data_IF_004901142836
#
_entry.id   IF_004901142836
#
_cell.length_a   1.000
_cell.length_b   1.000
_cell.length_c   1.000
_cell.angle_alpha   90.00
_cell.angle_beta   90.00
_cell.angle_gamma   90.00
#
_symmetry.space_group_name_H-M   'P 1'
#
loop_
_entity.id
_entity.type
_entity.pdbx_description
1 polymer ?
#
# COMPACT_ATOMS: atom_id res chain seq x y z
N UNK A 1 28.47 -4.87 -14.98
CA UNK A 1 27.36 -5.13 -16.13
C UNK A 1 27.22 -4.10 -17.20
N UNK A 2 26.23 -3.23 -16.52
CA UNK A 2 25.68 -2.27 -17.35
C UNK A 2 26.41 -1.17 -17.70
N UNK A 3 27.66 -1.19 -16.93
CA UNK A 3 29.10 -0.06 -16.62
C UNK A 3 29.94 -0.46 -17.08
N UNK A 4 30.16 -1.78 -17.65
CA UNK A 4 31.33 -2.73 -18.37
C UNK A 4 31.09 -2.41 -20.23
N UNK A 5 29.30 -2.42 -20.20
CA UNK A 5 29.26 -2.50 -21.78
C UNK A 5 29.42 -1.19 -22.08
N UNK A 6 28.90 -0.09 -20.72
CA UNK A 6 28.93 0.96 -21.54
C UNK A 6 30.77 1.33 -21.81
N UNK A 7 31.53 1.47 -20.78
CA UNK A 7 32.88 1.35 -21.39
C UNK A 7 33.32 1.01 -22.29
N UNK A 8 33.20 -0.54 -22.41
CA UNK A 8 33.43 -1.05 -24.27
C UNK A 8 33.34 -0.59 -25.05
N UNK A 9 31.75 -0.13 -25.31
CA UNK A 9 31.01 1.06 -26.16
C UNK A 9 31.60 2.00 -26.84
N UNK A 10 32.04 2.49 -25.12
CA UNK A 10 33.12 3.87 -25.55
C UNK A 10 33.94 4.31 -25.77
N UNK A 11 34.88 2.94 -25.97
CA UNK A 11 36.34 2.70 -26.35
C UNK A 11 36.24 2.56 -28.02
N UNK A 12 35.31 1.90 -28.29
CA UNK A 12 34.88 1.35 -30.23
C UNK A 12 34.60 2.52 -31.01
N UNK A 13 33.02 3.50 -30.23
CA UNK A 13 32.43 3.94 -31.49
C UNK A 13 33.21 5.58 -31.43
N UNK A 14 34.15 5.93 -30.74
CA UNK A 14 34.59 7.46 -30.71
C UNK A 14 35.94 7.37 -32.12
N UNK A 15 36.82 6.13 -32.14
CA UNK A 15 37.29 5.69 -33.54
C UNK A 15 36.66 5.49 -34.88
N UNK A 16 35.90 4.77 -34.06
CA UNK A 16 34.64 4.51 -35.41
C UNK A 16 34.06 6.15 -36.23
N UNK A 17 33.59 6.90 -35.38
CA UNK A 17 33.15 8.18 -35.55
C UNK A 17 34.03 8.96 -36.41
N UNK A 18 34.85 9.15 -35.68
CA UNK A 18 36.43 10.10 -36.01
C UNK A 18 36.74 9.33 -37.76
N UNK A 19 36.78 7.43 -37.76
CA UNK A 19 37.27 7.46 -39.52
C UNK A 19 36.15 7.61 -39.97
N UNK A 20 34.47 7.70 -39.79
CA UNK A 20 33.93 8.23 -41.00
C UNK A 20 33.93 9.62 -40.71
N UNK A 21 34.09 10.09 -40.06
CA UNK A 21 34.17 12.36 -40.06
C UNK A 21 35.14 12.31 -41.46
N UNK A 22 36.54 11.40 -40.94
CA UNK A 22 37.61 11.51 -42.09
C UNK A 22 37.76 10.95 -43.25
N UNK A 23 36.41 10.13 -43.67
CA UNK A 23 35.81 9.89 -44.86
C UNK A 23 35.29 10.48 -45.35
N UNK A 24 34.22 11.00 -44.96
CA UNK A 24 33.32 12.51 -45.36
C UNK A 24 34.29 13.30 -45.76
N UNK A 25 35.28 13.86 -45.15
CA UNK A 25 35.82 15.19 -45.66
C UNK A 25 36.92 14.45 -46.82
N UNK A 26 36.87 13.51 -47.77
CA UNK A 26 37.30 13.42 -48.46
C UNK A 26 36.83 14.09 -49.69
N UNK A 27 37.90 14.69 -50.73
CA UNK A 27 36.97 15.03 -51.57
C UNK A 27 37.16 13.81 -53.24
N UNK A 28 36.40 14.11 -54.31
CA UNK A 28 36.76 12.81 -55.21
C UNK A 28 38.43 13.37 -56.51
N UNK A 29 39.05 14.87 -55.51
CA UNK A 29 40.12 15.00 -56.26
C UNK A 29 41.22 14.28 -55.49
N UNK A 30 41.44 14.05 -54.25
CA UNK A 30 42.28 12.76 -53.34
C UNK A 30 41.96 11.52 -53.56
N UNK A 31 40.75 10.96 -54.29
CA UNK A 31 40.61 9.68 -54.84
C UNK A 31 41.45 9.45 -55.99
N UNK A 32 41.03 10.72 -57.13
CA UNK A 32 41.79 10.55 -58.35
C UNK A 32 43.09 11.34 -58.27
N UNK A 33 43.91 11.85 -57.25
CA UNK A 33 45.13 11.48 -56.91
C UNK A 33 45.66 9.98 -56.96
N UNK A 34 45.07 9.34 -55.93
CA UNK A 34 45.41 7.98 -55.41
C UNK A 34 45.41 7.43 -56.90
N UNK A 35 44.62 7.30 -57.90
CA UNK A 35 44.20 6.83 -59.53
C UNK A 35 45.09 7.01 -60.40
N UNK A 36 45.81 8.01 -60.08
CA UNK A 36 46.88 8.76 -60.90
C UNK A 36 48.21 8.52 -60.64
N UNK A 37 48.31 7.23 -59.40
CA UNK A 37 50.03 6.43 -59.56
C UNK A 37 50.21 5.47 -60.62
N UNK A 38 50.79 5.57 -61.36
CA UNK A 38 51.24 4.51 -62.39
C UNK A 38 52.20 3.21 -61.59
N UNK A 39 52.71 3.45 -60.54
CA UNK A 39 53.30 2.24 -59.64
C UNK A 39 52.95 2.62 -58.04
N UNK A 40 52.09 2.21 -57.34
CA UNK A 40 51.51 2.59 -56.03
C UNK A 40 52.42 2.29 -55.55
N UNK A 41 52.96 2.79 -54.19
CA UNK A 41 53.55 2.71 -52.60
C UNK A 41 53.05 1.55 -52.48
N UNK A 42 53.88 0.04 -51.83
CA UNK A 42 53.51 -1.03 -51.18
C UNK A 42 52.18 -1.02 -50.09
N UNK A 43 51.93 0.28 -49.12
CA UNK A 43 51.54 0.86 -48.19
C UNK A 43 50.24 0.75 -48.75
N UNK A 44 50.04 1.81 -49.67
CA UNK A 44 48.75 1.85 -50.41
C UNK A 44 47.94 1.05 -50.94
N UNK A 45 48.51 0.09 -51.97
CA UNK A 45 48.32 -1.14 -52.48
C UNK A 45 47.46 -2.40 -50.92
N UNK A 46 48.37 -2.24 -49.82
CA UNK A 46 47.93 -2.96 -49.00
C UNK A 46 47.03 -2.27 -48.18
N UNK A 47 46.57 -1.24 -48.47
CA UNK A 47 45.08 -0.01 -47.56
C UNK A 47 44.19 -0.66 -48.58
N UNK A 48 44.24 -0.89 -49.89
CA UNK A 48 43.80 -0.92 -50.92
C UNK A 48 43.28 -2.74 -50.84
N UNK A 49 44.18 -3.62 -50.85
CA UNK A 49 43.66 -4.82 -50.44
C UNK A 49 42.86 -5.19 -49.54
N UNK A 50 42.85 -4.50 -48.49
CA UNK A 50 42.30 -4.63 -47.47
C UNK A 50 40.68 -4.03 -47.13
N UNK A 51 40.30 -3.14 -48.60
CA UNK A 51 39.38 -2.63 -48.65
C UNK A 51 38.61 -3.48 -49.67
N UNK A 52 39.01 -4.11 -50.72
CA UNK A 52 38.82 -5.03 -51.76
C UNK A 52 38.10 -6.27 -51.08
N UNK A 53 39.09 -6.49 -50.01
CA UNK A 53 38.45 -7.49 -49.07
C UNK A 53 37.27 -7.28 -48.33
N UNK A 54 36.85 -5.94 -48.02
CA UNK A 54 35.53 -6.12 -47.19
C UNK A 54 34.51 -5.97 -48.36
N UNK A 55 34.74 -5.52 -49.31
CA UNK A 55 33.48 -5.78 -50.51
C UNK A 55 33.80 -7.08 -51.59
N UNK A 56 34.49 -7.86 -51.05
CA UNK A 56 34.54 -8.90 -51.52
C UNK A 56 35.11 -9.29 -52.92
N UNK A 57 35.91 -8.42 -53.27
CA UNK A 57 36.72 -8.02 -54.16
C UNK A 57 37.83 -8.83 -54.14
N UNK A 58 38.26 -9.77 -55.55
CA UNK A 58 39.77 -10.01 -55.37
C UNK A 58 40.92 -8.77 -54.95
N UNK A 59 41.85 -9.55 -53.97
CA UNK A 59 42.92 -8.50 -53.86
C UNK A 59 43.79 -8.05 -55.22
N UNK A 60 44.19 -6.84 -55.51
CA UNK A 60 44.49 -6.64 -56.63
C UNK A 60 44.42 -4.78 -56.84
N UNK A 61 45.62 -4.32 -57.55
CA UNK A 61 45.72 -2.58 -57.57
C UNK A 61 44.64 -2.36 -58.51
N UNK A 62 44.46 -3.50 -59.81
CA UNK A 62 43.73 -3.21 -60.92
C UNK A 62 41.98 -3.40 -60.61
N UNK A 63 41.72 -4.23 -59.54
CA UNK A 63 40.58 -4.71 -59.06
C UNK A 63 39.94 -3.14 -58.14
N UNK A 64 40.97 -2.53 -57.48
CA UNK A 64 41.08 -1.93 -56.51
C UNK A 64 40.81 -0.48 -57.24
N UNK A 65 41.21 -0.39 -58.25
CA UNK A 65 41.33 1.14 -59.59
C UNK A 65 39.93 0.90 -59.48
N UNK A 66 39.13 -0.23 -59.61
CA UNK A 66 37.61 -0.31 -60.33
C UNK A 66 37.16 0.03 -59.34
N UNK A 67 37.25 -0.41 -57.96
CA UNK A 67 36.48 0.28 -56.94
C UNK A 67 36.10 1.49 -56.52
N UNK A 68 37.57 2.32 -56.62
CA UNK A 68 37.57 3.55 -56.58
C UNK A 68 37.64 4.18 -57.98
N UNK A 69 36.90 3.60 -58.94
CA UNK A 69 36.17 4.82 -60.07
C UNK A 69 34.61 4.07 -59.83
N UNK A 70 33.85 3.75 -58.97
CA UNK A 70 32.60 3.87 -58.97
C UNK A 70 32.11 4.95 -58.01
N UNK A 71 31.43 5.92 -58.66
CA UNK A 71 31.39 7.24 -58.01
C UNK A 71 30.23 6.91 -56.54
N UNK A 72 29.68 6.12 -56.09
CA UNK A 72 29.39 5.86 -55.01
C UNK A 72 30.09 5.46 -54.08
N UNK A 73 31.29 5.10 -54.29
CA UNK A 73 32.43 4.80 -53.93
C UNK A 73 32.28 4.70 -51.88
N UNK A 74 32.79 6.16 -51.94
CA UNK A 74 32.90 6.66 -50.89
C UNK A 74 31.03 6.54 -50.11
N UNK A 75 30.05 6.81 -50.41
CA UNK A 75 28.66 6.67 -50.09
C UNK A 75 28.77 5.58 -48.95
N UNK A 76 29.23 3.87 -50.18
CA UNK A 76 29.12 2.34 -49.66
C UNK A 76 30.27 2.49 -48.66
N UNK A 77 31.21 3.00 -48.48
CA UNK A 77 32.48 2.78 -47.10
C UNK A 77 31.58 3.62 -45.75
N UNK A 78 30.99 4.47 -46.05
CA UNK A 78 29.96 5.17 -45.38
C UNK A 78 28.81 4.50 -44.76
N UNK A 79 28.08 3.89 -45.44
CA UNK A 79 27.08 3.29 -45.12
C UNK A 79 27.07 1.82 -45.40
N UNK A 80 28.59 0.63 -44.91
CA UNK A 80 28.81 -0.20 -44.84
C UNK A 80 28.42 -0.86 -43.64
N UNK A 81 27.84 -1.95 -43.47
CA UNK A 81 27.35 -2.78 -42.96
C UNK A 81 27.82 -3.35 -41.75
N UNK A 82 28.47 -2.33 -40.94
CA UNK A 82 28.98 -2.75 -39.52
C UNK A 82 28.96 -3.40 -38.37
N UNK A 83 28.24 -4.18 -38.78
CA UNK A 83 27.09 -4.99 -37.60
C UNK A 83 27.46 -6.31 -38.50
N UNK A 84 27.28 -6.58 -39.72
CA UNK A 84 27.08 -7.81 -40.31
C UNK A 84 28.65 -8.61 -41.25
N UNK A 85 29.79 -8.05 -40.61
CA UNK A 85 30.81 -8.49 -41.75
C UNK A 85 31.10 -10.03 -41.59
N UNK A 86 31.95 -10.73 -42.54
CA UNK A 86 32.01 -12.12 -42.99
C UNK A 86 33.53 -12.45 -42.10
N UNK A 87 33.67 -12.88 -40.66
CA UNK A 87 34.37 -13.94 -39.88
C UNK A 87 36.04 -14.03 -40.81
N UNK A 88 35.65 -14.47 -42.23
CA UNK A 88 36.99 -14.91 -43.18
C UNK A 88 37.50 -14.02 -43.30
N UNK A 89 36.71 -12.58 -43.74
CA UNK A 89 37.04 -11.58 -44.13
C UNK A 89 38.15 -10.39 -43.09
N UNK A 90 37.01 -10.57 -41.76
CA UNK A 90 38.10 -10.02 -40.83
C UNK A 90 39.67 -11.05 -40.03
N UNK A 91 39.06 -12.34 -40.07
CA UNK A 91 40.71 -13.07 -40.05
C UNK A 91 41.72 -12.44 -41.08
N UNK A 92 41.48 -12.38 -42.13
CA UNK A 92 42.45 -11.75 -43.46
C UNK A 92 42.49 -10.33 -43.19
N UNK A 93 42.06 -9.84 -42.63
CA UNK A 93 41.86 -8.25 -42.04
C UNK A 93 42.95 -8.13 -41.23
N UNK A 94 42.69 -9.05 -39.89
CA UNK A 94 43.72 -8.91 -38.74
C UNK A 94 45.27 -9.43 -39.16
N UNK A 95 45.02 -9.90 -40.06
CA UNK A 95 46.82 -10.41 -41.00
C UNK A 95 47.21 -8.62 -41.37
N UNK A 96 46.15 -8.40 -41.95
CA UNK A 96 47.12 -7.03 -42.53
C UNK A 96 46.62 -5.60 -41.18
N UNK A 97 46.30 -5.93 -40.67
CA UNK A 97 46.10 -5.32 -39.19
C UNK A 97 47.30 -5.20 -38.05
N UNK A 98 47.95 -6.33 -37.74
CA UNK A 98 49.12 -7.20 -37.53
C UNK A 98 50.39 -6.76 -38.26
N UNK A 99 50.39 -6.03 -39.08
CA UNK A 99 51.71 -5.49 -40.04
C UNK A 99 51.90 -4.23 -39.58
N UNK A 100 53.26 -4.12 -38.61
CA UNK A 100 53.85 -2.58 -38.31
C UNK A 100 53.35 -1.31 -39.24
N UNK A 101 53.56 -1.74 -40.22
CA UNK A 101 53.57 -1.08 -41.71
C UNK A 101 52.10 -0.39 -41.94
N UNK A 102 50.86 -0.92 -41.30
CA UNK A 102 49.65 -0.46 -41.40
C UNK A 102 49.00 0.29 -40.61
N UNK A 103 50.15 1.38 -40.55
CA UNK A 103 49.62 2.89 -39.26
C UNK A 103 49.36 4.00 -40.06
N UNK A 104 48.09 4.60 -39.76
CA UNK A 104 47.49 5.55 -40.24
C UNK A 104 48.88 6.71 -40.63
N UNK A 105 49.45 6.66 -39.03
CA UNK A 105 50.51 8.08 -39.24
C UNK A 105 51.94 7.46 -39.99
N UNK A 106 51.87 6.28 -40.45
CA UNK A 106 52.58 5.75 -41.69
C UNK A 106 52.20 6.95 -42.93
N UNK A 107 51.43 6.06 -43.37
CA UNK A 107 50.68 6.21 -44.45
C UNK A 107 49.87 7.84 -44.87
N UNK A 108 49.61 8.76 -43.56
CA UNK A 108 49.97 9.95 -43.74
C UNK A 108 51.04 10.64 -44.81
N UNK A 109 52.47 10.65 -44.67
CA UNK A 109 53.17 10.71 -45.11
C UNK A 109 53.46 10.76 -47.28
N UNK A 110 52.64 9.62 -47.46
CA UNK A 110 52.13 9.32 -48.57
C UNK A 110 51.00 9.64 -49.12
N UNK A 111 49.86 9.97 -48.90
CA UNK A 111 48.47 10.69 -48.99
C UNK A 111 47.99 10.19 -48.26
N UNK A 112 47.18 11.37 -47.77
CA UNK A 112 45.94 12.15 -46.79
C UNK A 112 44.75 10.95 -47.16
N UNK A 113 44.54 10.56 -48.09
CA UNK A 113 43.15 9.61 -48.45
C UNK A 113 43.24 8.10 -48.40
N UNK A 114 44.97 7.64 -48.43
CA UNK A 114 44.96 6.49 -47.93
C UNK A 114 44.94 6.41 -46.49
N UNK A 115 45.19 7.38 -45.78
CA UNK A 115 45.85 7.56 -44.28
C UNK A 115 43.88 7.49 -43.88
N UNK A 116 42.56 8.30 -44.36
CA UNK A 116 41.43 8.33 -44.02
C UNK A 116 41.08 6.93 -44.20
N UNK A 117 41.39 6.43 -45.23
CA UNK A 117 40.76 4.82 -45.57
C UNK A 117 41.63 3.54 -44.68
N UNK A 118 42.88 3.95 -44.27
CA UNK A 118 43.41 2.58 -43.15
C UNK A 118 42.77 2.97 -41.90
N UNK A 119 42.29 4.22 -41.78
CA UNK A 119 42.11 4.60 -40.10
C UNK A 119 40.47 3.93 -40.07
N UNK A 120 39.62 3.93 -41.12
CA UNK A 120 38.60 3.60 -41.13
C UNK A 120 38.72 1.92 -41.39
N UNK A 121 39.13 0.96 -41.73
CA UNK A 121 39.77 -0.17 -41.78
C UNK A 121 40.12 -0.67 -40.16
N UNK A 122 40.46 -0.12 -40.06
CA UNK A 122 41.02 -0.61 -38.35
C UNK A 122 40.11 -0.11 -37.64
N UNK A 123 39.02 0.97 -37.51
CA UNK A 123 38.51 1.51 -36.84
C UNK A 123 37.23 0.46 -36.96
N UNK A 124 36.91 -0.08 -38.21
CA UNK A 124 36.07 -1.67 -38.50
C UNK A 124 36.55 -2.66 -37.65
N UNK A 125 37.62 -2.73 -37.56
CA UNK A 125 38.29 -4.38 -37.17
C UNK A 125 37.89 -4.24 -35.37
N UNK A 126 37.94 -3.12 -35.13
CA UNK A 126 37.86 -2.48 -33.83
C UNK A 126 36.67 -2.65 -33.21
N UNK A 127 35.75 -2.18 -34.19
CA UNK A 127 33.95 -2.00 -33.68
C UNK A 127 33.55 -3.81 -34.09
N UNK A 128 33.68 -4.46 -34.38
CA UNK A 128 33.40 -5.81 -34.59
C UNK A 128 34.04 -6.84 -33.60
N UNK A 129 34.99 -6.48 -32.96
CA UNK A 129 35.63 -7.42 -31.67
C UNK A 129 34.76 -6.49 -30.84
N UNK A 130 34.76 -5.49 -30.60
CA UNK A 130 33.80 -4.99 -29.16
C UNK A 130 32.31 -5.28 -29.66
N UNK A 131 31.57 -5.13 -30.94
CA UNK A 131 30.18 -5.55 -31.03
C UNK A 131 30.06 -7.46 -30.24
N UNK A 132 31.12 -8.00 -30.64
CA UNK A 132 30.96 -9.17 -30.97
C UNK A 132 30.98 -9.99 -28.96
N UNK A 133 31.37 -8.72 -28.14
CA UNK A 133 31.39 -8.77 -26.78
C UNK A 133 30.35 -8.37 -26.38
N UNK A 134 29.84 -7.37 -26.89
CA UNK A 134 28.67 -6.47 -26.38
C UNK A 134 27.34 -7.21 -26.56
N UNK A 135 27.35 -7.92 -27.66
CA UNK A 135 26.17 -8.43 -28.20
C UNK A 135 25.62 -9.65 -26.83
N UNK A 136 25.83 -10.47 -26.72
CA UNK A 136 25.84 -11.53 -25.29
C UNK A 136 25.30 -10.69 -24.06
N UNK A 137 26.06 -9.33 -23.60
CA UNK A 137 25.52 -8.63 -22.65
C UNK A 137 24.67 -7.82 -22.96
N UNK A 138 24.21 -8.00 -24.00
CA UNK A 138 23.10 -6.57 -24.06
C UNK A 138 21.75 -7.48 -23.74
N UNK A 139 21.87 -9.34 -24.95
CA UNK A 139 20.73 -9.84 -24.68
C UNK A 139 20.67 -10.48 -23.25
N UNK A 140 21.71 -10.39 -22.55
CA UNK A 140 21.85 -11.13 -21.21
C UNK A 140 20.87 -9.39 -20.41
N UNK A 141 21.16 -9.08 -20.38
CA UNK A 141 20.75 -6.97 -19.80
C UNK A 141 18.86 -7.24 -20.20
N UNK A 142 18.85 -7.31 -21.52
CA UNK A 142 17.42 -7.61 -21.87
C UNK A 142 16.55 -8.65 -21.18
N UNK A 143 17.09 -9.89 -21.28
CA UNK A 143 16.90 -10.84 -20.18
C UNK A 143 16.61 -10.51 -18.99
N UNK A 144 17.27 -9.85 -18.12
CA UNK A 144 17.61 -9.70 -16.81
C UNK A 144 16.40 -8.37 -16.47
N UNK A 145 16.08 -7.68 -17.32
CA UNK A 145 15.78 -6.64 -17.19
C UNK A 145 13.78 -7.19 -17.68
N UNK A 146 13.82 -7.67 -18.59
CA UNK A 146 12.36 -8.50 -19.11
C UNK A 146 12.12 -8.61 -17.48
N UNK A 147 12.78 -10.18 -16.89
CA UNK A 147 12.93 -10.73 -15.73
C UNK A 147 12.34 -9.69 -14.45
N UNK A 148 13.18 -8.81 -14.28
CA UNK A 148 12.67 -7.92 -13.45
C UNK A 148 11.48 -6.87 -13.58
N UNK A 149 10.69 -6.70 -14.49
CA UNK A 149 9.96 -6.04 -14.69
C UNK A 149 8.06 -7.60 -14.68
N UNK A 150 8.96 -8.14 -14.50
CA UNK A 150 7.61 -9.86 -14.52
C UNK A 150 7.56 -9.37 -13.04
N UNK A 151 8.95 -9.61 -12.24
CA UNK A 151 8.58 -9.81 -10.66
C UNK A 151 8.06 -8.43 -9.72
N UNK A 152 8.68 -7.69 -10.86
CA UNK A 152 8.22 -6.03 -10.13
C UNK A 152 6.49 -5.99 -10.21
N UNK A 153 5.89 -6.58 -11.49
CA UNK A 153 4.89 -6.22 -11.81
C UNK A 153 3.82 -7.41 -10.62
N UNK A 154 4.47 -8.50 -10.57
CA UNK A 154 3.71 -9.58 -9.47
C UNK A 154 4.27 -9.16 -7.98
N UNK A 155 5.12 -8.07 -7.42
CA UNK A 155 5.29 -7.93 -6.20
C UNK A 155 4.43 -6.82 -5.82
N UNK A 156 4.32 -6.05 -6.95
CA UNK A 156 2.79 -5.07 -7.08
C UNK A 156 1.36 -5.43 -6.48
N UNK A 157 0.98 -6.19 -7.35
CA UNK A 157 0.00 -7.43 -7.31
C UNK A 157 -0.35 -7.79 -5.28
N UNK A 158 1.22 -8.46 -5.05
CA UNK A 158 1.12 -8.79 -3.64
C UNK A 158 0.86 -8.08 -2.71
N UNK A 159 1.50 -6.30 -3.14
CA UNK A 159 1.50 -5.50 -2.00
C UNK A 159 -0.11 -4.57 -2.10
N UNK A 160 -0.04 -5.33 -2.95
CA UNK A 160 -2.00 -4.23 -3.14
C UNK A 160 -2.89 -5.31 -2.57
N UNK A 161 -2.75 -6.62 -2.79
CA UNK A 161 -3.35 -7.49 -2.41
C UNK A 161 -3.89 -7.81 -0.51
N UNK A 162 -2.15 -7.37 -0.09
CA UNK A 162 -1.82 -7.14 1.42
C UNK A 162 -2.58 -6.61 2.04
N UNK A 163 -2.37 -4.83 1.07
CA UNK A 163 -3.02 -3.62 1.47
C UNK A 163 -4.43 -4.01 2.06
N UNK A 164 -5.34 -4.09 0.90
CA UNK A 164 -6.73 -4.57 1.01
C UNK A 164 -7.16 -5.77 1.93
N UNK A 165 -5.85 -6.81 2.76
CA UNK A 165 -6.50 -7.42 3.81
C UNK A 165 -6.39 -6.92 4.88
N UNK A 166 -4.64 -5.74 5.06
CA UNK A 166 -5.12 -5.18 6.22
C UNK A 166 -5.84 -3.93 6.82
N UNK A 167 -6.30 -3.40 5.41
CA UNK A 167 -7.30 -2.49 5.75
C UNK A 167 -9.00 -3.09 6.02
N UNK A 168 -9.01 -4.50 5.67
CA UNK A 168 -10.47 -5.04 6.23
C UNK A 168 -9.83 -5.74 8.02
N UNK A 169 -8.54 -6.17 8.25
CA UNK A 169 -8.43 -6.75 9.11
C UNK A 169 -8.37 -5.20 9.98
N UNK A 170 -8.27 -4.15 10.06
CA UNK A 170 -8.50 -3.01 10.63
C UNK A 170 -9.79 -2.80 10.69
N UNK A 171 -11.06 -2.59 9.86
CA UNK A 171 -12.17 -2.76 9.98
C UNK A 171 -12.92 -3.44 10.92
N UNK A 172 -12.43 -4.51 10.67
CA UNK A 172 -13.07 -5.72 11.58
C UNK A 172 -12.44 -5.69 13.01
N UNK A 173 -10.94 -5.01 13.36
CA UNK A 173 -10.72 -4.73 14.52
C UNK A 173 -11.42 -3.76 15.60
N UNK A 174 -11.69 -2.57 14.37
CA UNK A 174 -12.58 -1.55 14.98
C UNK A 174 -14.15 -1.73 15.09
N UNK A 175 -14.52 -2.58 14.05
CA UNK A 175 -16.14 -3.17 14.39
C UNK A 175 -16.28 -3.60 15.78
N UNK A 176 -15.36 -5.00 15.76
CA UNK A 176 -14.88 -6.11 17.05
C UNK A 176 -15.18 -4.79 18.47
N UNK A 177 -13.82 -3.90 18.45
CA UNK A 177 -14.38 -3.04 19.46
C UNK A 177 -15.29 -2.00 19.85
N UNK A 178 -15.63 -1.95 18.86
CA UNK A 178 -16.95 -1.07 18.96
C UNK A 178 -18.12 -1.92 19.35
N UNK A 179 -18.76 -3.41 18.80
CA UNK A 179 -19.51 -4.76 19.72
C UNK A 179 -19.13 -4.64 21.22
N UNK A 180 -17.49 -5.28 21.10
CA UNK A 180 -17.40 -5.52 22.98
C UNK A 180 -17.93 -4.25 23.71
N UNK A 181 -17.48 -2.73 22.94
CA UNK A 181 -18.00 -1.71 23.74
C UNK A 181 -19.65 -1.90 24.21
N UNK A 182 -20.15 -1.86 22.75
CA UNK A 182 -21.78 -2.20 23.17
C UNK A 182 -22.56 -3.06 23.72
N UNK A 183 -21.52 -4.51 23.72
CA UNK A 183 -22.04 -5.18 24.65
C UNK A 183 -21.75 -5.17 25.94
N UNK A 184 -20.93 -4.52 26.86
CA UNK A 184 -20.33 -4.31 28.08
C UNK A 184 -21.40 -2.97 28.33
N UNK A 185 -21.84 -2.27 27.64
CA UNK A 185 -22.90 -1.08 27.89
C UNK A 185 -24.50 -1.99 28.42
N UNK A 186 -24.66 -2.93 27.48
CA UNK A 186 -25.79 -3.67 27.51
C UNK A 186 -25.87 -4.45 28.89
N UNK A 187 -24.60 -4.93 29.25
CA UNK A 187 -24.86 -6.26 30.17
C UNK A 187 -24.99 -4.91 31.07
N UNK A 188 -24.23 -3.92 31.80
CA UNK A 188 -24.28 -3.03 32.57
C UNK A 188 -25.91 -2.30 32.86
N UNK A 189 -26.70 -1.98 31.39
CA UNK A 189 -27.75 -1.57 31.76
C UNK A 189 -28.32 -2.72 32.40
N UNK A 190 -28.43 -4.10 31.85
CA UNK A 190 -29.38 -5.27 32.27
C UNK A 190 -28.89 -5.67 33.84
N UNK A 191 -28.09 -5.24 34.08
CA UNK A 191 -27.48 -5.64 35.51
C UNK A 191 -28.30 -4.18 36.17
N UNK A 192 -28.26 -3.12 36.09
CA UNK A 192 -28.84 -1.60 36.81
C UNK A 192 -30.53 -2.19 36.61
N UNK A 193 -30.80 -2.55 35.79
CA UNK A 193 -32.11 -2.87 35.50
C UNK A 193 -32.70 -4.10 36.11
N UNK A 194 -31.99 -5.27 36.70
CA UNK A 194 -32.47 -6.36 37.36
C UNK A 194 -31.99 -5.94 38.95
N UNK A 195 -31.53 -4.82 39.12
CA UNK A 195 -31.36 -4.85 41.05
C UNK A 195 -32.48 -3.64 41.29
N UNK A 196 -32.82 -3.06 40.12
CA UNK A 196 -33.95 -1.91 40.17
C UNK A 196 -34.92 -2.74 40.44
N UNK A 197 -35.19 -3.78 39.17
CA UNK A 197 -36.41 -4.93 39.70
C UNK A 197 -36.94 -5.48 40.70
N UNK A 198 -35.54 -6.15 41.71
CA UNK A 198 -35.40 -6.81 42.73
C UNK A 198 -36.01 -5.06 44.04
N UNK A 199 -35.40 -4.22 43.75
CA UNK A 199 -35.72 -3.51 44.62
C UNK A 199 -36.97 -2.75 44.65
N UNK A 200 -37.88 -3.15 43.58
CA UNK A 200 -39.27 -2.17 43.33
C UNK A 200 -40.00 -3.50 43.88
N UNK A 201 -39.94 -5.05 43.70
CA UNK A 201 -40.38 -5.93 44.25
C UNK A 201 -40.28 -6.06 45.38
N UNK A 202 -39.43 -6.31 46.26
CA UNK A 202 -39.21 -5.84 47.78
C UNK A 202 -39.58 -4.61 47.93
N UNK A 203 -40.06 -3.57 47.64
CA UNK A 203 -40.79 -2.34 48.21
C UNK A 203 -42.17 -2.44 47.85
N UNK A 204 -42.87 -2.88 47.19
CA UNK A 204 -44.00 -3.22 46.69
C UNK A 204 -44.32 -4.28 47.70
N UNK A 205 -43.65 -5.50 47.91
CA UNK A 205 -43.76 -6.76 49.25
C UNK A 205 -43.70 -5.91 50.57
N UNK A 206 -42.94 -5.17 50.52
CA UNK A 206 -43.14 -4.24 52.03
C UNK A 206 -44.46 -3.27 52.37
N UNK A 207 -44.77 -2.34 51.42
CA UNK A 207 -45.83 -1.52 51.46
C UNK A 207 -46.65 -2.15 50.87
N UNK A 208 -46.79 -3.61 50.27
CA UNK A 208 -48.54 -3.93 50.67
C UNK A 208 -49.27 -3.98 51.60
N UNK A 209 -48.25 -4.86 52.80
CA UNK A 209 -48.85 -5.16 53.85
C UNK A 209 -49.35 -3.67 54.85
N UNK A 210 -48.18 -2.46 54.55
CA UNK A 210 -48.40 -1.76 55.57
C UNK A 210 -49.69 -0.91 54.75
N UNK A 211 -50.20 -0.53 53.00
CA UNK A 211 -51.06 -0.51 52.94
C UNK A 211 -52.57 -0.57 53.27
N UNK A 212 -52.42 -2.05 53.39
CA UNK A 212 -53.83 -2.60 54.65
C UNK A 212 -54.15 -2.02 55.64
N UNK A 213 -52.78 -2.11 56.26
CA UNK A 213 -52.85 -1.39 57.79
C UNK A 213 -53.20 -0.25 57.56
N UNK A 214 -52.89 0.77 57.05
CA UNK A 214 -53.35 1.98 57.13
C UNK A 214 -54.55 2.09 56.77
N UNK A 215 -54.66 1.41 55.96
CA UNK A 215 -56.39 1.65 55.40
C UNK A 215 -57.28 0.96 56.68
N UNK A 216 -56.94 -0.12 57.40
CA UNK A 216 -58.06 -0.64 58.31
C UNK A 216 -57.50 0.51 59.79
N UNK A 217 -56.41 0.74 59.69
CA UNK A 217 -56.27 2.41 60.49
C UNK A 217 -57.30 3.64 60.70
N UNK A 218 -56.86 3.53 59.17
CA UNK A 218 -57.93 5.37 58.83
C UNK A 218 -59.62 4.66 59.16
N UNK A 219 -59.97 3.52 58.73
CA UNK A 219 -61.55 3.10 58.66
C UNK A 219 -61.63 3.00 60.18
N UNK A 220 -61.03 2.97 60.98
CA UNK A 220 -61.28 2.56 62.75
C UNK A 220 -61.41 4.12 63.40
N UNK A 221 -60.15 4.90 62.92
CA UNK A 221 -59.91 6.14 63.47
C UNK A 221 -61.38 6.68 62.83
N UNK A 222 -61.65 6.50 61.91
CA UNK A 222 -63.13 7.05 61.72
C UNK A 222 -64.16 6.60 62.22
N UNK A 223 -64.33 5.39 62.70
CA UNK A 223 -65.66 4.82 63.69
C UNK A 223 -65.22 5.54 65.11
N UNK A 224 -64.10 5.79 65.24
CA UNK A 224 -63.67 6.42 66.72
C UNK A 224 -64.18 7.77 66.58
N UNK A 225 -63.69 8.34 65.73
CA UNK A 225 -64.15 9.71 65.48
C UNK A 225 -65.71 9.84 65.36
N UNK A 226 -66.15 9.01 64.93
CA UNK A 226 -67.85 9.11 64.78
C UNK A 226 -68.82 8.95 66.26
N UNK A 227 -68.08 8.27 67.50
CA UNK A 227 -68.24 7.80 68.48
C UNK A 227 -68.23 8.85 69.71
N UNK A 228 -66.68 9.80 69.22
CA UNK A 228 -65.87 10.05 70.12
C UNK A 228 -66.55 11.10 70.99
N UNK A 229 -67.83 11.85 70.86
CA UNK A 229 -68.46 12.85 71.85
C UNK A 229 -69.23 11.56 73.02
N UNK A 230 -69.72 10.64 72.36
CA UNK A 230 -70.53 9.53 73.53
C UNK A 230 -69.23 9.35 74.36
N UNK A 231 -68.38 8.59 73.79
CA UNK A 231 -67.19 8.14 74.59
C UNK A 231 -66.41 8.75 75.36
N UNK A 232 -66.09 10.54 75.08
CA UNK A 232 -65.77 11.42 75.89
C UNK A 232 -67.11 11.68 77.20
N UNK A 233 -68.07 11.83 77.03
CA UNK A 233 -68.82 12.04 78.02
C UNK A 233 -69.08 10.77 79.19
N UNK A 234 -69.08 9.64 78.92
CA UNK A 234 -69.00 8.31 79.46
C UNK A 234 -67.92 8.34 79.89
N UNK A 235 -66.45 8.21 79.65
CA UNK A 235 -65.13 8.52 80.37
C UNK A 235 -65.40 9.66 81.65
N UNK A 236 -65.44 10.59 81.38
CA UNK A 236 -65.32 11.80 82.04
C UNK A 236 -66.21 11.45 83.11
N UNK A 237 -67.80 11.01 82.91
CA UNK A 237 -68.48 10.67 84.29
C UNK A 237 -67.82 9.31 84.88
N UNK A 238 -67.23 8.41 84.28
CA UNK A 238 -66.39 7.03 84.79
C UNK A 238 -65.05 7.95 85.91
N UNK A 239 -64.54 9.02 85.36
CA UNK A 239 -63.54 9.51 86.12
C UNK A 239 -64.32 10.17 87.57
N UNK A 240 -65.09 11.25 86.92
CA UNK A 240 -65.73 12.12 88.14
C UNK A 240 -66.87 11.26 89.16
N UNK A 241 -67.64 9.82 88.97
CA UNK A 241 -68.36 9.84 89.94
C UNK A 241 -68.18 8.11 89.96
N UNK A 242 -67.23 7.40 89.46
CA UNK A 242 -67.14 5.88 89.48
C UNK A 242 -66.11 5.76 90.56
N UNK A 243 -65.09 6.58 91.22
CA UNK A 243 -64.00 6.34 91.43
C UNK A 243 -64.33 5.45 92.72
N UNK A 244 -65.02 6.31 93.97
CA UNK A 244 -65.25 5.30 95.20
C UNK A 244 -66.01 3.77 95.22
N UNK A 245 -66.65 3.52 93.76
CA UNK A 245 -67.30 2.29 93.84
C UNK A 245 -66.25 0.53 93.42
N UNK A 246 -67.07 -0.51 93.99
CA UNK A 246 -66.37 -1.54 93.44
C UNK A 246 -66.32 -1.71 92.00
N UNK A 247 -65.41 -2.83 91.45
CA UNK A 247 -64.79 -2.78 89.83
C UNK A 247 -66.47 -3.50 89.47
N UNK A 248 -66.92 -4.27 89.81
CA UNK A 248 -68.63 -4.95 89.28
C UNK A 248 -69.34 -4.11 89.15
N UNK A 249 -69.65 -3.31 89.58
CA UNK A 249 -70.47 -2.19 89.86
C UNK A 249 -69.99 -0.48 89.24
N UNK A 250 -68.80 -0.52 88.93
CA UNK A 250 -68.25 0.22 87.94
C UNK A 250 -68.86 -0.13 86.36
N UNK A 251 -68.53 -1.29 86.09
CA UNK A 251 -68.60 -1.83 84.69
C UNK A 251 -70.44 -1.83 84.86
N UNK A 252 -71.11 -2.14 85.76
CA UNK A 252 -72.72 -2.19 85.34
C UNK A 252 -73.19 -0.79 84.96
N UNK A 253 -72.44 0.28 85.38
CA UNK A 253 -73.15 1.79 85.36
C UNK A 253 -72.42 2.00 84.30
N UNK A 254 -71.13 2.03 83.70
CA UNK A 254 -70.52 2.25 82.27
C UNK A 254 -71.45 1.71 81.51
N UNK A 255 -71.54 0.46 81.08
CA UNK A 255 -72.78 -0.40 80.36
C UNK A 255 -74.31 0.49 80.58
N UNK A 256 -74.84 0.65 81.38
CA UNK A 256 -75.83 1.62 81.61
C UNK A 256 -75.62 2.99 80.90
N UNK A 257 -74.74 3.84 81.20
CA UNK A 257 -74.63 5.15 80.69
C UNK A 257 -74.17 5.01 78.73
N UNK A 258 -73.82 4.10 78.37
CA UNK A 258 -73.83 3.53 77.22
C UNK A 258 -74.64 3.25 76.23
N UNK A 259 -75.95 2.63 77.44
CA UNK A 259 -77.38 2.23 76.43
C UNK A 259 -77.69 3.63 76.75
N UNK A 260 -78.11 4.68 77.45
CA UNK A 260 -78.07 6.07 77.62
C UNK A 260 -77.65 6.92 76.71
N UNK A 261 -76.38 6.85 76.46
CA UNK A 261 -76.47 7.78 75.30
C UNK A 261 -76.63 7.26 73.87
N UNK A 262 -77.02 5.75 73.55
CA UNK A 262 -77.98 5.38 72.15
C UNK A 262 -79.51 5.74 72.22
N UNK A 263 -80.10 5.58 73.86
CA UNK A 263 -81.24 6.05 73.49
C UNK A 263 -81.25 7.91 73.54
N UNK A 264 -80.31 8.18 74.17
CA UNK A 264 -80.40 9.57 73.47
C UNK A 264 -79.89 9.91 71.65
N UNK A 265 -79.44 8.94 71.08
CA UNK A 265 -79.03 9.38 69.94
C UNK A 265 -78.18 9.88 69.73
N UNK A 266 -76.73 9.67 71.13
CA UNK A 266 -75.51 10.43 70.93
C UNK A 266 -74.62 8.72 70.08
N UNK A 267 -73.77 9.24 69.23
CA UNK A 267 -73.04 7.74 69.06
C UNK A 267 -71.90 7.71 69.73
N UNK A 268 -72.15 6.29 69.89
CA UNK A 268 -71.09 5.75 71.42
C UNK A 268 -70.52 4.27 71.50
N UNK A 269 -69.34 4.03 71.25
CA UNK A 269 -68.46 2.67 71.39
C UNK A 269 -70.03 1.98 71.63
N UNK A 270 -70.14 0.55 71.17
CA UNK A 270 -70.95 -0.48 71.42
C UNK A 270 -70.41 -0.80 73.28
N UNK A 271 -69.22 -1.02 73.42
CA UNK A 271 -68.51 -1.63 74.72
C UNK A 271 -67.77 -0.72 75.11
N UNK A 272 -67.79 0.31 76.52
CA UNK A 272 -67.02 1.12 76.64
C UNK A 272 -65.80 0.89 77.04
N UNK A 273 -64.80 0.56 76.84
CA UNK A 273 -63.16 0.43 77.45
C UNK A 273 -62.35 1.97 77.98
N UNK A 274 -61.91 1.80 79.46
CA UNK A 274 -60.96 2.76 79.69
C UNK A 274 -59.37 2.71 79.51
N UNK A 275 -59.84 1.68 79.03
CA UNK A 275 -57.90 1.13 78.50
C UNK A 275 -57.99 1.17 77.01
#
# INVERSE_FOLDING_TARGET
MAADVQKDLDEALPAYYAAIKALDALDKNSINELKAFKTPPEMVVYTFDAVCLLFHVKPGWKEAKGLMSDMKFLENLANYDKDNIDPKVIKKLQKHYNNPDFLPEKISKISSAAMCICAWVRAMITYDRVAKTIEPKKKSLAEAQASLASVQAELKVKQDALNEVLSRVAQLQALLKATEKKKGDLEAQEQKCKVQLERAEQLIGGLGGEKIRWAESADRLKGDLTNLVGNIIVSAGFIAYLGPFTAEYRIEMAEQWVIKCKELKIPSAAKFSLE
#
